data_IF_879586505981
#
_entry.id   IF_879586505981
#
_cell.length_a   1.000
_cell.length_b   1.000
_cell.length_c   1.000
_cell.angle_alpha   90.00
_cell.angle_beta   90.00
_cell.angle_gamma   90.00
#
_symmetry.space_group_name_H-M   'P 1'
#
loop_
_entity.id
_entity.type
_entity.pdbx_description
1 polymer ?
#
# COMPACT_ATOMS: atom_id res chain seq x y z
N UNK A 1 38.29 -43.63 28.15
CA UNK A 1 37.44 -43.49 29.27
C UNK A 1 36.32 -42.41 28.85
N UNK A 2 35.12 -42.75 28.77
CA UNK A 2 33.69 -42.05 28.90
C UNK A 2 33.56 -41.31 29.91
N UNK A 3 32.42 -40.47 29.27
CA UNK A 3 31.53 -39.20 29.89
C UNK A 3 30.92 -39.08 29.31
N UNK A 4 29.49 -39.48 29.41
CA UNK A 4 28.61 -38.48 28.45
C UNK A 4 27.78 -37.31 29.73
N UNK A 5 27.42 -36.77 29.04
CA UNK A 5 26.38 -36.04 30.06
C UNK A 5 25.12 -35.31 28.70
N UNK A 6 24.12 -35.47 29.20
CA UNK A 6 22.70 -35.86 29.39
C UNK A 6 21.84 -34.11 28.94
N UNK A 7 21.06 -34.18 28.14
CA UNK A 7 19.83 -33.30 27.78
C UNK A 7 19.59 -32.67 29.43
N UNK A 8 19.18 -31.12 29.19
CA UNK A 8 18.81 -30.50 30.03
C UNK A 8 17.74 -29.82 28.92
N UNK A 9 16.13 -30.31 28.68
CA UNK A 9 15.08 -29.22 28.39
C UNK A 9 14.71 -28.37 29.92
N UNK A 10 14.69 -26.67 29.46
CA UNK A 10 13.85 -25.56 30.10
C UNK A 10 13.03 -25.11 29.42
N UNK A 11 11.68 -26.14 29.43
CA UNK A 11 10.48 -25.27 29.37
C UNK A 11 10.86 -23.42 30.08
N UNK A 12 10.61 -22.82 29.80
CA UNK A 12 10.28 -21.35 30.00
C UNK A 12 8.83 -20.74 29.60
N UNK A 13 8.01 -21.18 30.64
CA UNK A 13 6.09 -20.22 30.21
C UNK A 13 6.48 -19.02 30.89
N UNK A 14 6.72 -18.18 30.25
CA UNK A 14 6.24 -16.60 30.51
C UNK A 14 4.99 -16.22 30.31
N UNK A 15 4.10 -16.07 30.93
CA UNK A 15 2.56 -15.20 30.97
C UNK A 15 3.01 -13.67 31.54
N UNK A 16 3.05 -13.02 30.65
CA UNK A 16 2.46 -11.68 30.55
C UNK A 16 2.00 -10.64 29.61
N UNK A 17 0.78 -10.53 30.13
CA UNK A 17 0.44 -9.61 29.01
C UNK A 17 0.42 -8.12 28.54
N UNK A 18 1.25 -7.96 27.84
CA UNK A 18 1.72 -6.41 27.55
C UNK A 18 1.36 -6.11 26.18
N UNK A 19 0.07 -5.16 25.99
CA UNK A 19 0.19 -4.72 24.34
C UNK A 19 1.04 -4.01 23.70
N UNK A 20 1.55 -4.54 22.77
CA UNK A 20 3.17 -4.77 22.16
C UNK A 20 2.47 -4.25 20.67
N UNK A 21 1.65 -3.15 20.05
CA UNK A 21 1.56 -3.40 18.63
C UNK A 21 3.07 -3.59 17.65
N UNK A 22 3.83 -4.63 17.91
CA UNK A 22 4.74 -5.20 17.20
C UNK A 22 4.48 -5.31 15.71
N UNK A 23 4.70 -3.99 14.71
CA UNK A 23 5.28 -4.76 13.22
C UNK A 23 5.36 -5.92 13.45
N UNK A 24 4.26 -7.24 12.91
CA UNK A 24 4.79 -8.39 12.71
C UNK A 24 5.36 -8.40 11.07
N UNK A 25 6.77 -7.94 11.43
CA UNK A 25 7.63 -8.85 9.77
C UNK A 25 7.15 -9.97 9.97
N UNK A 26 6.27 -10.13 8.44
CA UNK A 26 6.06 -11.33 7.59
C UNK A 26 7.70 -12.19 7.68
N UNK A 27 8.31 -13.04 8.98
CA UNK A 27 9.14 -14.10 8.63
C UNK A 27 8.39 -15.24 7.31
N UNK A 28 9.23 -15.05 6.48
CA UNK A 28 8.94 -15.83 5.24
C UNK A 28 9.03 -17.50 5.52
N UNK A 29 8.38 -18.23 5.66
CA UNK A 29 7.83 -19.25 6.18
C UNK A 29 8.75 -20.12 4.99
N UNK A 30 9.00 -21.08 5.31
CA UNK A 30 9.45 -22.37 4.30
C UNK A 30 7.99 -22.99 3.54
N UNK A 31 7.84 -22.90 2.30
CA UNK A 31 6.62 -23.58 1.73
C UNK A 31 6.57 -24.87 1.74
N UNK A 32 6.59 -25.68 2.34
CA UNK A 32 7.20 -26.85 3.10
C UNK A 32 5.96 -27.84 3.09
N UNK A 33 4.70 -26.60 3.78
CA UNK A 33 3.83 -27.34 4.32
C UNK A 33 2.51 -26.80 4.08
N UNK A 34 1.25 -26.90 3.54
CA UNK A 34 0.21 -26.30 3.15
C UNK A 34 -0.15 -25.60 4.57
N UNK A 35 -0.15 -24.45 4.61
CA UNK A 35 -0.88 -23.85 5.99
C UNK A 35 -2.67 -24.04 6.32
N UNK A 36 -2.69 -24.07 7.58
CA UNK A 36 -4.52 -24.22 7.97
C UNK A 36 -4.83 -22.85 7.53
N UNK A 37 -6.69 -22.91 6.48
CA UNK A 37 -7.54 -21.88 6.63
C UNK A 37 -7.51 -20.88 7.39
N UNK A 38 -7.09 -21.12 8.95
CA UNK A 38 -6.57 -19.88 9.83
C UNK A 38 -5.77 -19.88 9.61
N UNK A 39 -4.52 -20.17 9.85
CA UNK A 39 -3.35 -19.59 9.73
C UNK A 39 -2.50 -18.72 8.91
N UNK A 40 -3.64 -19.38 7.59
CA UNK A 40 -3.36 -18.34 6.15
C UNK A 40 -4.16 -16.92 5.87
N UNK A 41 -5.54 -17.40 7.07
CA UNK A 41 -6.09 -15.85 7.11
C UNK A 41 -5.56 -15.22 8.49
N UNK A 42 -4.80 -15.70 8.87
CA UNK A 42 -4.33 -14.50 10.05
C UNK A 42 -2.93 -13.43 9.39
N UNK A 43 -3.10 -13.94 8.73
CA UNK A 43 -1.77 -12.82 7.47
C UNK A 43 -2.25 -11.34 7.07
N UNK A 44 -1.93 -10.65 7.43
CA UNK A 44 -2.62 -9.41 6.93
C UNK A 44 -1.98 -8.37 6.37
N UNK A 45 -2.92 -7.50 5.89
CA UNK A 45 -1.96 -6.36 4.62
C UNK A 45 -0.65 -5.67 5.89
N UNK A 46 0.37 -5.39 5.34
CA UNK A 46 1.51 -4.68 5.78
C UNK A 46 0.84 -3.07 6.44
N UNK A 47 -0.38 -2.57 4.86
CA UNK A 47 -0.96 -1.07 5.04
C UNK A 47 -2.14 -1.34 5.82
N UNK A 48 -2.06 -0.34 6.61
CA UNK A 48 -3.55 -0.55 7.66
C UNK A 48 -4.89 -0.07 7.16
N UNK A 49 -4.89 0.90 5.89
CA UNK A 49 -6.16 1.20 5.50
C UNK A 49 -6.68 0.22 4.00
N UNK A 50 -6.41 -1.25 4.27
CA UNK A 50 -6.50 -1.93 3.05
C UNK A 50 -8.48 -2.82 3.71
N UNK A 51 -9.21 -2.43 2.83
CA UNK A 51 -10.36 -3.06 2.59
C UNK A 51 -10.15 -4.58 1.84
N UNK A 52 -10.23 -5.39 2.70
CA UNK A 52 -10.40 -6.90 1.80
C UNK A 52 -11.36 -7.74 2.86
N UNK A 53 -11.99 -9.11 2.38
CA UNK A 53 -12.80 -9.95 2.92
C UNK A 53 -11.83 -11.01 4.20
N UNK A 54 -12.88 -10.40 5.28
CA UNK A 54 -12.34 -11.77 6.00
C UNK A 54 -13.46 -12.29 6.64
N UNK A 55 -13.53 -13.70 6.18
CA UNK A 55 -14.71 -14.51 6.27
C UNK A 55 -14.92 -14.46 8.08
N UNK A 56 -15.98 -14.43 8.72
CA UNK A 56 -16.47 -14.67 10.03
C UNK A 56 -15.78 -15.85 10.38
N UNK A 57 -15.54 -15.96 11.85
CA UNK A 57 -14.86 -17.06 12.71
C UNK A 57 -15.73 -18.55 12.43
N UNK A 58 -17.09 -18.77 12.20
CA UNK A 58 -18.07 -19.80 11.79
C UNK A 58 -17.75 -20.33 10.48
N UNK A 59 -17.00 -19.21 9.75
CA UNK A 59 -17.37 -19.67 7.93
C UNK A 59 -15.79 -20.02 7.58
N UNK A 60 -14.74 -19.74 8.80
CA UNK A 60 -13.30 -20.33 8.50
C UNK A 60 -13.39 -21.69 8.47
N UNK A 61 -14.34 -22.34 8.96
CA UNK A 61 -13.94 -24.08 8.94
C UNK A 61 -14.54 -24.95 7.32
N UNK A 62 -15.09 -23.89 6.62
CA UNK A 62 -16.05 -24.03 5.22
C UNK A 62 -14.43 -23.58 4.34
N UNK A 63 -13.47 -22.82 4.45
CA UNK A 63 -12.67 -22.41 3.96
C UNK A 63 -11.71 -23.69 3.71
N UNK A 64 -10.68 -23.32 2.18
CA UNK A 64 -9.85 -24.59 1.89
C UNK A 64 -8.56 -23.86 1.22
N UNK A 65 -7.34 -24.46 1.48
CA UNK A 65 -6.08 -23.55 0.87
C UNK A 65 -5.74 -24.82 0.41
N UNK A 66 -5.58 -24.42 -1.29
CA UNK A 66 -5.05 -24.99 -2.33
C UNK A 66 -3.38 -24.72 -2.79
N UNK A 67 -3.12 -25.87 -3.47
CA UNK A 67 -1.18 -25.25 -3.61
C UNK A 67 -1.22 -24.49 -5.04
N UNK A 68 -0.44 -23.43 -5.19
CA UNK A 68 -0.14 -22.96 -6.03
C UNK A 68 0.78 -23.53 -6.98
N UNK A 69 0.83 -24.30 -7.65
CA UNK A 69 2.10 -24.42 -8.91
C UNK A 69 2.06 -24.50 -10.40
N UNK A 70 3.22 -23.76 -10.79
CA UNK A 70 2.99 -23.19 -11.87
C UNK A 70 4.42 -23.53 -12.57
N UNK A 71 5.15 -23.63 -13.87
CA UNK A 71 6.27 -23.24 -13.93
C UNK A 71 7.37 -22.57 -13.68
N UNK A 72 6.66 -21.74 -13.24
CA UNK A 72 7.38 -19.80 -12.40
C UNK A 72 7.06 -19.49 -11.18
N UNK A 73 6.31 -20.27 -10.32
CA UNK A 73 5.33 -20.08 -9.44
C UNK A 73 4.85 -20.94 -8.51
N UNK A 74 4.73 -21.10 -7.03
CA UNK A 74 4.87 -21.97 -5.87
C UNK A 74 3.75 -21.05 -5.15
N UNK A 75 3.08 -21.58 -4.04
CA UNK A 75 2.18 -20.98 -3.14
C UNK A 75 1.23 -21.55 -2.43
N UNK A 76 -0.19 -20.72 -2.48
CA UNK A 76 -1.00 -20.79 -1.75
C UNK A 76 -2.65 -19.86 -1.95
N UNK A 77 -2.98 -20.61 -2.22
CA UNK A 77 -4.97 -19.76 -2.90
C UNK A 77 -5.07 -20.18 -1.50
N UNK A 78 -6.41 -19.63 -0.68
CA UNK A 78 -7.26 -19.66 0.16
C UNK A 78 -8.76 -19.31 -0.46
N UNK A 79 -9.79 -20.22 -0.23
CA UNK A 79 -11.04 -20.10 -0.79
C UNK A 79 -11.62 -20.27 0.39
N UNK A 80 -12.99 -19.55 -0.11
CA UNK A 80 -14.09 -19.26 1.19
C UNK A 80 -14.93 -20.82 0.79
N UNK A 81 -15.75 -20.82 1.06
CA UNK A 81 -16.94 -22.36 1.44
C UNK A 81 -17.53 -22.09 0.32
N UNK A 82 -17.48 -20.81 -0.82
CA UNK A 82 -18.03 -21.04 -2.02
C UNK A 82 -17.24 -21.29 -3.15
N UNK A 83 -16.17 -21.21 -2.83
CA UNK A 83 -15.06 -21.17 -4.02
C UNK A 83 -14.26 -19.76 -4.68
N UNK A 84 -14.75 -18.88 -3.46
CA UNK A 84 -14.19 -17.53 -3.71
C UNK A 84 -13.01 -17.62 -3.53
N UNK A 85 -11.85 -16.80 -3.88
CA UNK A 85 -10.97 -16.42 -3.54
C UNK A 85 -10.77 -15.50 -2.49
N UNK A 86 -10.02 -15.99 -1.39
CA UNK A 86 -10.11 -14.69 -0.11
C UNK A 86 -8.40 -14.15 -0.28
N UNK A 87 -7.43 -15.05 -0.40
CA UNK A 87 -6.12 -14.62 -0.22
C UNK A 87 -5.15 -15.77 -1.49
N UNK A 88 -4.15 -14.88 -1.77
CA UNK A 88 -3.23 -15.63 -2.40
C UNK A 88 -2.17 -15.56 -2.16
N UNK A 89 -1.22 -16.56 -1.90
CA UNK A 89 0.23 -16.00 -1.55
C UNK A 89 1.18 -16.90 -2.71
N UNK A 90 2.29 -16.19 -3.25
CA UNK A 90 3.26 -16.96 -4.43
C UNK A 90 4.82 -16.18 -3.66
N UNK A 91 5.56 -17.61 -3.93
CA UNK A 91 6.68 -17.53 -4.20
C UNK A 91 7.22 -17.34 -5.53
N UNK A 92 7.46 -16.25 -6.20
CA UNK A 92 7.80 -16.03 -8.07
C UNK A 92 8.74 -16.05 -8.48
N UNK A 93 10.02 -16.70 -7.32
CA UNK A 93 11.24 -16.86 -7.69
C UNK A 93 11.50 -18.32 -7.39
N UNK A 94 10.53 -19.10 -6.74
CA UNK A 94 10.92 -20.08 -5.94
C UNK A 94 11.84 -20.55 -5.51
N UNK A 95 12.41 -19.80 -4.22
CA UNK A 95 13.03 -20.18 -2.98
C UNK A 95 12.88 -20.83 -2.18
N UNK A 96 11.46 -20.58 -2.64
CA UNK A 96 10.35 -21.28 -1.23
C UNK A 96 10.84 -20.38 0.36
N UNK A 97 10.19 -19.04 -0.64
CA UNK A 97 10.02 -17.89 0.45
C UNK A 97 8.55 -17.38 -0.47
N UNK A 98 7.89 -16.81 0.39
CA UNK A 98 6.77 -15.95 -0.19
C UNK A 98 7.46 -14.87 -0.33
N UNK A 99 7.06 -14.01 -1.43
CA UNK A 99 7.70 -12.85 -2.01
C UNK A 99 6.18 -11.74 -2.64
N UNK A 100 5.13 -12.69 -2.24
CA UNK A 100 3.57 -11.52 -2.74
C UNK A 100 2.63 -12.30 -2.01
N UNK A 101 1.93 -11.73 -1.32
CA UNK A 101 0.82 -11.78 -0.46
C UNK A 101 -0.42 -10.64 -1.03
N UNK A 102 -1.20 -11.62 -1.52
CA UNK A 102 -2.37 -10.73 -2.40
C UNK A 102 -3.64 -10.81 -1.46
N UNK A 103 -4.57 -9.81 -1.29
CA UNK A 103 -5.80 -9.91 -0.82
C UNK A 103 -7.33 -9.64 -1.74
N UNK A 104 -8.02 -10.17 -1.33
CA UNK A 104 -9.15 -10.31 -2.28
C UNK A 104 -10.54 -9.86 -1.20
N UNK A 105 -11.33 -9.44 -2.20
CA UNK A 105 -12.56 -8.74 -2.02
C UNK A 105 -13.76 -9.35 -2.89
N UNK A 106 -14.60 -10.07 -2.86
CA UNK A 106 -15.93 -10.64 -3.88
C UNK A 106 -15.03 -11.09 -4.62
N UNK A 107 -13.67 -11.83 -4.61
CA UNK A 107 -13.39 -12.37 -5.31
C UNK A 107 -12.09 -11.76 -6.20
N UNK A 108 -12.62 -10.36 -6.11
CA UNK A 108 -11.07 -9.53 -7.18
C UNK A 108 -10.03 -9.36 -6.01
N UNK A 109 -9.06 -9.07 -7.03
CA UNK A 109 -8.03 -8.43 -5.81
C UNK A 109 -7.55 -7.29 -5.90
N UNK A 110 -7.95 -6.49 -4.48
CA UNK A 110 -7.80 -5.54 -3.89
C UNK A 110 -6.40 -4.85 -3.70
N UNK A 111 -5.43 -5.94 -2.98
CA UNK A 111 -4.49 -5.28 -2.57
C UNK A 111 -3.50 -6.38 -2.74
N UNK A 112 -1.88 -5.74 -2.51
CA UNK A 112 -0.85 -6.81 -2.85
C UNK A 112 0.49 -6.08 -1.95
N UNK A 113 0.67 -7.10 -1.07
CA UNK A 113 2.13 -6.66 -0.57
C UNK A 113 3.34 -7.40 -1.46
N UNK A 114 4.48 -6.69 -1.67
CA UNK A 114 5.35 -7.43 -2.78
C UNK A 114 7.10 -7.51 -1.93
N UNK A 115 7.57 -8.25 -1.86
CA UNK A 115 9.07 -8.46 -1.47
C UNK A 115 9.67 -8.57 -2.90
N UNK A 116 9.96 -7.70 -3.24
CA UNK A 116 10.45 -7.13 -4.88
C UNK A 116 12.19 -7.25 -5.07
N UNK A 117 12.79 -7.16 -3.33
CA UNK A 117 14.49 -7.88 -3.38
C UNK A 117 14.65 -9.54 -3.40
N UNK A 118 13.85 -9.75 -2.75
CA UNK A 118 13.65 -11.14 -2.43
C UNK A 118 14.33 -11.60 -0.33
N UNK A 119 14.41 -10.38 0.27
CA UNK A 119 15.01 -10.63 1.55
C UNK A 119 14.36 -10.84 2.86
N UNK A 120 12.96 -11.26 2.24
CA UNK A 120 11.63 -11.47 3.12
C UNK A 120 10.90 -10.85 4.01
N UNK A 121 10.81 -9.41 3.41
CA UNK A 121 9.99 -8.58 3.78
C UNK A 121 9.32 -7.43 2.38
N UNK A 122 8.31 -6.84 2.72
CA UNK A 122 7.36 -6.33 1.68
C UNK A 122 8.25 -4.80 1.61
N UNK A 123 8.83 -5.17 0.49
CA UNK A 123 8.97 -3.33 0.07
C UNK A 123 8.35 -2.57 -1.08
N UNK A 124 7.37 -3.00 -1.53
CA UNK A 124 6.29 -3.07 -2.56
C UNK A 124 4.81 -2.52 -1.56
N UNK A 125 4.06 -1.68 -1.98
CA UNK A 125 2.23 -2.08 -1.46
C UNK A 125 1.43 -1.64 -2.93
N UNK A 126 0.80 -2.17 -3.41
CA UNK A 126 -0.07 -2.35 -4.27
C UNK A 126 -1.56 -2.03 -4.16
N UNK A 127 -2.33 -1.17 -4.49
CA UNK A 127 -3.60 -1.02 -4.45
C UNK A 127 -4.55 -1.89 -5.81
N UNK A 128 -5.27 -2.39 -5.95
CA UNK A 128 -5.90 -2.73 -7.30
C UNK A 128 -7.84 -2.43 -7.05
N UNK A 129 -8.16 -1.72 -7.82
CA UNK A 129 -9.41 -1.43 -7.48
C UNK A 129 -9.89 -0.62 -9.01
N UNK A 130 -11.41 -0.66 -9.15
CA UNK A 130 -12.20 0.25 -9.91
C UNK A 130 -12.01 1.73 -9.67
N UNK A 131 -11.63 2.02 -8.57
CA UNK A 131 -11.70 3.55 -8.12
C UNK A 131 -10.47 4.36 -8.17
N UNK A 132 -9.19 3.17 -8.48
CA UNK A 132 -8.27 4.19 -8.68
C UNK A 132 -6.93 2.89 -8.73
N UNK A 133 -5.69 3.42 -8.89
CA UNK A 133 -4.95 2.45 -9.09
C UNK A 133 -3.36 3.09 -8.02
N UNK A 134 -3.11 2.62 -6.57
CA UNK A 134 -1.84 2.60 -5.87
C UNK A 134 -1.02 1.85 -6.00
N UNK A 135 0.53 2.69 -6.55
CA UNK A 135 2.04 1.49 -5.76
C UNK A 135 2.57 2.52 -5.66
N UNK A 136 2.84 2.15 -4.02
CA UNK A 136 3.68 2.77 -3.08
C UNK A 136 5.01 1.75 -3.12
N UNK A 137 5.98 2.74 -3.08
CA UNK A 137 8.30 1.86 -2.44
C UNK A 137 8.14 2.18 -1.10
N UNK A 138 8.52 1.10 -0.35
CA UNK A 138 9.26 1.46 1.04
C UNK A 138 10.44 0.77 1.04
N UNK A 139 11.24 1.62 0.25
CA UNK A 139 12.62 0.85 0.05
C UNK A 139 13.73 0.89 1.47
N UNK A 140 13.42 1.39 2.19
CA UNK A 140 13.44 1.00 3.73
C UNK A 140 13.35 -0.05 4.97
N UNK A 141 11.72 -0.42 4.16
CA UNK A 141 11.31 -1.90 4.59
C UNK A 141 10.84 -1.27 6.06
N UNK A 142 10.03 -0.41 6.65
CA UNK A 142 9.50 0.29 7.46
C UNK A 142 8.07 0.12 7.83
N UNK A 143 7.93 -0.66 7.03
CA UNK A 143 6.32 -0.79 6.67
C UNK A 143 5.60 0.84 6.50
N UNK A 144 6.35 1.75 6.11
CA UNK A 144 5.60 2.96 5.40
C UNK A 144 5.63 3.48 4.12
N UNK A 145 4.69 4.13 3.57
CA UNK A 145 5.00 4.52 2.19
C UNK A 145 6.18 5.47 2.18
N UNK A 146 7.25 5.43 1.21
CA UNK A 146 8.32 6.62 0.98
C UNK A 146 8.08 6.95 -0.28
N UNK A 147 7.51 7.05 -1.27
CA UNK A 147 6.85 7.19 -2.41
C UNK A 147 6.46 6.84 -3.07
N UNK A 148 5.54 6.79 -4.20
CA UNK A 148 4.27 6.25 -4.84
C UNK A 148 5.28 6.68 -6.92
N UNK A 149 5.08 4.61 -7.09
CA UNK A 149 5.35 4.77 -8.29
C UNK A 149 4.72 5.15 -9.54
N UNK A 150 3.20 4.91 -8.67
CA UNK A 150 1.88 5.19 -9.49
C UNK A 150 0.47 5.33 -8.56
N UNK A 151 0.18 6.58 -8.56
CA UNK A 151 -1.44 7.13 -8.22
C UNK A 151 -2.34 7.67 -8.79
N UNK A 152 -3.62 7.56 -8.85
CA UNK A 152 -4.53 8.12 -9.71
C UNK A 152 -4.97 9.27 -9.26
N UNK A 153 -5.41 10.11 -9.83
CA UNK A 153 -6.10 11.09 -9.79
C UNK A 153 -6.92 11.36 -8.56
N UNK A 154 -7.60 10.81 -8.64
CA UNK A 154 -8.79 10.09 -7.76
C UNK A 154 -8.22 10.19 -6.33
N UNK A 155 -7.29 9.20 -6.25
CA UNK A 155 -6.25 8.66 -5.32
C UNK A 155 -5.41 9.93 -4.52
N UNK A 156 -4.71 10.57 -5.65
CA UNK A 156 -4.39 11.74 -5.15
C UNK A 156 -5.00 12.49 -4.05
N UNK A 157 -5.95 13.03 -4.34
CA UNK A 157 -7.11 13.79 -4.22
C UNK A 157 -7.84 13.16 -2.81
N UNK A 158 -7.70 12.33 -2.70
CA UNK A 158 -7.87 11.36 -1.35
C UNK A 158 -6.93 11.34 -0.38
N UNK A 159 -5.79 10.97 -0.63
CA UNK A 159 -4.48 11.37 0.22
C UNK A 159 -4.53 12.76 0.47
N UNK A 160 -4.43 13.54 -0.01
CA UNK A 160 -4.39 15.16 0.32
C UNK A 160 -5.30 15.44 1.03
N UNK A 161 -6.60 14.95 1.10
CA UNK A 161 -7.96 15.14 2.01
C UNK A 161 -7.08 14.41 3.51
N UNK A 162 -6.80 13.45 3.29
CA UNK A 162 -6.33 12.87 4.47
C UNK A 162 -5.08 13.38 5.04
N UNK A 163 -4.40 13.70 4.38
CA UNK A 163 -3.29 14.60 4.81
C UNK A 163 -3.83 15.43 5.49
N UNK A 164 -4.00 16.42 4.88
CA UNK A 164 -4.72 17.84 5.52
C UNK A 164 -5.81 17.47 6.84
N UNK A 165 -6.65 16.79 7.02
CA UNK A 165 -7.43 15.92 8.20
C UNK A 165 -6.23 15.51 9.33
N UNK A 166 -5.71 14.35 8.97
CA UNK A 166 -4.55 14.25 9.67
C UNK A 166 -3.50 15.04 10.49
N UNK A 167 -2.97 16.56 9.62
CA UNK A 167 -2.04 17.02 9.62
C UNK A 167 -0.97 16.22 9.25
N UNK A 168 -0.86 15.34 8.18
CA UNK A 168 0.21 14.47 8.27
C UNK A 168 1.27 15.06 7.20
N UNK A 169 2.16 15.84 7.32
CA UNK A 169 2.92 16.43 6.39
C UNK A 169 3.82 15.29 5.50
N UNK A 170 4.28 14.14 6.44
CA UNK A 170 4.86 13.15 5.26
C UNK A 170 3.75 12.64 4.28
N UNK A 171 2.51 12.06 4.62
CA UNK A 171 1.56 11.84 3.63
C UNK A 171 1.37 13.17 2.39
N UNK A 172 0.95 14.30 2.81
CA UNK A 172 1.58 14.72 1.21
C UNK A 172 2.88 15.02 0.95
N UNK A 173 3.82 15.05 1.86
CA UNK A 173 5.20 15.04 0.94
C UNK A 173 5.44 14.23 0.17
N UNK A 174 4.50 12.63 0.05
CA UNK A 174 4.70 11.83 -0.62
C UNK A 174 4.11 11.43 -2.10
N UNK A 175 3.18 12.70 -2.12
CA UNK A 175 2.57 12.45 -3.72
C UNK A 175 3.28 13.96 -4.12
N UNK A 176 4.47 14.44 -3.84
CA UNK A 176 4.74 15.40 -4.44
C UNK A 176 6.20 14.79 -5.06
N UNK A 177 6.26 15.44 -6.63
CA UNK A 177 7.01 14.51 -7.25
C UNK A 177 8.35 14.76 -6.41
N UNK A 178 9.48 14.56 -6.90
CA UNK A 178 11.52 14.47 -6.60
C UNK A 178 11.56 15.76 -7.51
N UNK A 179 12.64 15.89 -7.43
CA UNK A 179 13.36 16.95 -8.50
C UNK A 179 13.75 15.91 -9.44
N UNK A 180 14.10 14.46 -9.28
CA UNK A 180 14.71 13.81 -10.20
C UNK A 180 13.62 13.34 -11.16
N UNK A 181 12.18 13.16 -10.68
CA UNK A 181 10.66 13.35 -11.32
C UNK A 181 10.87 14.17 -12.00
N UNK A 182 10.92 15.45 -11.75
CA UNK A 182 10.63 16.44 -12.71
C UNK A 182 11.55 16.49 -13.68
N UNK A 183 12.49 16.57 -13.70
CA UNK A 183 13.85 16.55 -14.29
C UNK A 183 13.52 15.20 -15.57
N UNK A 184 13.16 13.87 -15.35
CA UNK A 184 12.03 12.72 -16.28
C UNK A 184 11.43 13.41 -16.80
N UNK A 185 10.12 14.35 -16.45
CA UNK A 185 9.42 14.44 -17.20
C UNK A 185 9.61 14.90 -18.76
N UNK A 186 10.73 15.57 -18.48
CA UNK A 186 11.36 16.40 -19.91
C UNK A 186 11.08 17.61 -20.76
N UNK A 187 10.45 18.11 -19.43
CA UNK A 187 9.70 19.76 -19.77
C UNK A 187 11.24 20.23 -20.25
N UNK A 188 10.48 21.43 -20.89
CA UNK A 188 11.49 23.13 -21.02
C UNK A 188 12.18 22.83 -19.61
N UNK A 189 13.22 23.91 -19.85
CA UNK A 189 13.91 24.53 -18.72
C UNK A 189 13.18 25.69 -17.78
N UNK A 190 12.28 26.18 -18.38
CA UNK A 190 11.66 27.26 -17.59
C UNK A 190 10.69 26.86 -17.21
N UNK A 191 10.08 25.60 -17.15
CA UNK A 191 8.49 25.00 -16.87
C UNK A 191 9.28 24.34 -15.93
N UNK A 192 10.44 23.22 -16.28
CA UNK A 192 11.13 22.63 -14.98
C UNK A 192 11.55 23.85 -13.99
N UNK A 193 11.90 24.82 -13.80
CA UNK A 193 12.16 25.76 -12.62
C UNK A 193 10.66 26.06 -11.93
N UNK A 194 9.81 26.32 -13.25
CA UNK A 194 9.04 26.73 -12.49
C UNK A 194 8.16 25.91 -11.46
N UNK A 195 7.64 24.54 -12.45
CA UNK A 195 7.60 23.34 -11.38
C UNK A 195 8.40 22.94 -10.01
N UNK A 196 9.68 22.46 -10.22
CA UNK A 196 10.41 22.97 -8.73
C UNK A 196 10.02 24.07 -7.72
N UNK A 197 10.04 25.20 -8.40
CA UNK A 197 9.68 26.37 -7.68
C UNK A 197 8.46 26.13 -6.76
N UNK A 198 7.62 25.39 -7.36
CA UNK A 198 6.01 25.03 -6.67
C UNK A 198 5.93 24.07 -5.87
N UNK A 199 6.61 22.94 -6.38
CA UNK A 199 6.70 22.16 -5.25
C UNK A 199 7.53 22.35 -4.15
N UNK A 200 8.79 23.11 -4.06
CA UNK A 200 9.10 23.08 -3.03
C UNK A 200 8.16 24.55 -2.01
N UNK A 201 7.52 25.21 -2.29
CA UNK A 201 6.75 26.34 -1.89
C UNK A 201 5.97 25.39 -0.96
N UNK A 202 5.31 24.33 -1.65
CA UNK A 202 4.18 23.22 -1.18
C UNK A 202 4.54 22.34 -0.09
N UNK A 203 6.11 22.28 -0.24
CA UNK A 203 6.47 21.38 0.89
C UNK A 203 6.47 21.94 2.15
N UNK A 204 7.30 23.53 2.03
CA UNK A 204 7.33 24.32 3.40
C UNK A 204 5.98 24.95 3.55
N UNK A 205 4.99 24.98 2.88
CA UNK A 205 3.88 25.40 3.31
C UNK A 205 2.84 24.61 3.84
N UNK A 206 3.07 23.66 3.73
CA UNK A 206 1.83 22.49 4.18
C UNK A 206 1.34 22.70 5.50
N UNK A 207 2.35 22.50 6.13
CA UNK A 207 2.10 22.62 7.64
C UNK A 207 0.92 23.77 8.41
N UNK A 208 1.81 24.78 7.54
CA UNK A 208 0.77 25.86 7.83
C UNK A 208 -0.84 26.14 7.30
N UNK A 209 -0.30 25.52 6.21
CA UNK A 209 -1.89 25.23 5.60
C UNK A 209 -2.92 24.65 6.09
N UNK A 210 -2.70 23.48 6.72
CA UNK A 210 -3.23 21.98 7.07
C UNK A 210 -3.87 22.49 8.58
N UNK A 211 -2.59 23.71 9.40
CA UNK A 211 -3.01 24.61 10.74
C UNK A 211 -4.16 25.21 10.82
N UNK A 212 -4.16 26.24 9.56
CA UNK A 212 -4.58 27.74 9.47
C UNK A 212 -6.07 27.39 8.52
N UNK A 213 -6.54 26.46 8.06
CA UNK A 213 -7.71 25.89 7.09
C UNK A 213 -8.25 25.10 7.91
N UNK A 214 -9.86 25.68 7.41
CA UNK A 214 -11.17 24.81 8.77
C UNK A 214 -11.94 24.31 7.60
N UNK A 215 -11.79 24.27 6.20
CA UNK A 215 -12.64 23.28 5.51
C UNK A 215 -12.96 21.78 5.76
N UNK A 216 -11.52 21.31 5.98
CA UNK A 216 -11.34 19.97 6.44
C UNK A 216 -10.86 19.77 7.33
N UNK A 217 -11.93 19.25 8.75
CA UNK A 217 -11.82 18.34 10.13
C UNK A 217 -11.79 16.66 10.13
N UNK A 218 -11.70 16.65 11.24
CA UNK A 218 -11.55 15.24 11.68
C UNK A 218 -13.06 14.18 11.61
N UNK A 219 -13.57 15.18 11.29
CA UNK A 219 -15.00 14.25 10.56
C UNK A 219 -14.77 14.42 8.93
N UNK A 220 -13.97 14.89 8.30
CA UNK A 220 -14.08 15.27 6.96
C UNK A 220 -13.98 13.99 6.52
N UNK A 221 -14.86 13.46 5.24
CA UNK A 221 -14.67 12.20 4.35
C UNK A 221 -14.30 12.92 2.90
N UNK A 222 -13.36 12.54 2.51
CA UNK A 222 -13.37 12.21 1.00
C UNK A 222 -14.40 11.32 0.19
N UNK A 223 -15.13 11.60 -0.25
CA UNK A 223 -16.31 11.26 -1.56
C UNK A 223 -16.27 10.96 -3.06
N UNK A 224 -15.32 11.57 -3.51
CA UNK A 224 -15.40 11.59 -5.37
C UNK A 224 -14.05 12.82 -5.51
N UNK A 225 -13.68 12.36 -6.66
CA UNK A 225 -12.76 13.53 -7.23
C UNK A 225 -13.56 13.96 -8.23
N UNK A 226 -13.19 15.64 -8.63
CA UNK A 226 -13.87 16.39 -9.25
C UNK A 226 -12.90 16.93 -10.47
N UNK A 227 -12.80 16.85 -11.82
CA UNK A 227 -11.65 17.31 -12.29
C UNK A 227 -12.21 17.48 -14.12
N UNK A 228 -11.53 18.38 -14.79
CA UNK A 228 -11.30 18.14 -16.29
C UNK A 228 -11.25 17.01 -16.90
N UNK A 229 -11.63 16.58 -18.23
CA UNK A 229 -10.84 15.79 -18.30
C UNK A 229 -9.05 15.96 -18.78
N UNK A 230 -7.80 15.07 -18.71
CA UNK A 230 -6.57 15.07 -19.04
C UNK A 230 -6.33 15.64 -20.49
N UNK A 231 -5.62 16.54 -20.40
CA UNK A 231 -4.91 17.34 -20.99
C UNK A 231 -4.09 16.08 -21.68
N UNK A 232 -3.43 16.40 -22.77
CA UNK A 232 -2.33 15.21 -23.78
C UNK A 232 -1.25 17.17 -23.80
N UNK A 233 -0.21 17.00 -23.57
CA UNK A 233 0.75 17.82 -24.11
C UNK A 233 1.85 17.18 -24.52
N UNK A 234 1.63 17.05 -26.07
CA UNK A 234 2.57 15.94 -26.68
C UNK A 234 4.23 16.55 -26.76
N UNK A 235 5.15 15.52 -26.93
CA UNK A 235 6.02 16.17 -27.17
C UNK A 235 6.39 17.13 -27.90
N UNK A 236 7.51 17.53 -27.82
CA UNK A 236 7.93 19.27 -29.05
C UNK A 236 7.19 20.49 -28.57
N UNK A 237 6.13 20.07 -27.53
CA UNK A 237 5.07 21.48 -27.19
C UNK A 237 6.18 21.91 -25.64
N UNK A 238 6.20 22.98 -26.00
CA UNK A 238 6.50 23.91 -24.93
C UNK A 238 8.28 23.64 -24.50
N UNK A 239 8.74 22.95 -25.43
CA UNK A 239 10.23 21.96 -24.96
C UNK A 239 9.85 20.97 -24.25
N UNK A 240 8.77 20.42 -24.52
CA UNK A 240 8.95 18.80 -23.59
C UNK A 240 9.37 17.63 -24.85
N UNK A 241 10.14 16.68 -24.08
CA UNK A 241 10.83 15.57 -24.60
C UNK A 241 9.72 14.15 -24.69
N UNK A 242 8.82 14.48 -24.06
CA UNK A 242 8.35 13.05 -23.48
C UNK A 242 6.41 13.80 -23.84
N UNK A 243 5.62 12.72 -24.41
CA UNK A 243 4.09 13.38 -23.84
C UNK A 243 3.21 12.60 -22.48
N UNK A 244 2.74 14.06 -22.04
CA UNK A 244 2.33 14.29 -20.66
C UNK A 244 0.99 14.14 -20.55
N UNK A 245 0.33 13.48 -20.31
CA UNK A 245 -0.56 13.62 -19.20
C UNK A 245 -1.35 14.48 -18.35
N UNK A 246 -1.54 15.53 -18.48
CA UNK A 246 -1.88 16.82 -17.42
C UNK A 246 -3.40 16.72 -16.68
N UNK A 247 -3.73 16.67 -15.50
CA UNK A 247 -5.04 16.92 -15.00
C UNK A 247 -4.77 18.32 -14.27
N UNK A 248 -5.90 19.33 -14.74
CA UNK A 248 -5.91 20.50 -14.87
C UNK A 248 -7.67 20.39 -13.55
N UNK A 249 -7.17 21.91 -12.52
CA UNK A 249 -8.98 21.82 -11.80
C UNK A 249 -9.10 20.92 -11.34
N UNK A 250 -7.87 20.28 -10.92
CA UNK A 250 -8.99 18.81 -10.10
C UNK A 250 -9.13 19.71 -8.37
N UNK A 251 -10.45 18.77 -8.46
CA UNK A 251 -11.03 18.98 -6.60
C UNK A 251 -11.57 17.87 -6.23
N UNK A 252 -11.46 17.96 -4.52
CA UNK A 252 -11.73 17.09 -4.28
C UNK A 252 -13.37 17.35 -3.57
N UNK A 253 -13.61 16.05 -3.98
CA UNK A 253 -15.66 16.37 -3.22
C UNK A 253 -15.16 15.49 -1.84
N UNK A 254 -15.97 16.45 -0.94
CA UNK A 254 -15.61 15.93 0.58
C UNK A 254 -17.16 16.49 1.56
N UNK A 255 -17.40 15.18 2.26
CA UNK A 255 -17.99 15.06 3.02
C UNK A 255 -18.19 15.76 4.16
N UNK A 256 -18.70 16.49 5.04
CA UNK A 256 -18.57 17.39 6.07
C UNK A 256 -19.28 17.31 7.14
N UNK A 257 -19.05 16.88 8.58
CA UNK A 257 -20.83 16.25 9.16
C UNK A 257 -21.35 17.71 9.98
N UNK A 258 -20.83 18.46 9.46
CA UNK A 258 -21.01 19.78 10.28
C UNK A 258 -22.19 20.64 9.32
N UNK A 259 -23.34 20.13 9.48
CA UNK A 259 -24.76 20.68 9.30
C UNK A 259 -24.47 22.14 9.50
N UNK A 260 -24.31 23.48 8.10
CA UNK A 260 -24.52 24.68 8.27
C UNK A 260 -25.75 25.01 8.33
N UNK A 261 -26.16 25.15 9.60
CA UNK A 261 -27.54 25.56 9.77
C UNK A 261 -27.77 26.99 8.77
#
# INVERSE_FOLDING_TARGET
MLGNIRKLHKLLTIAGAGSIAGSLALAAAPLYAKPTPQAALELAPVQKDVQYERPAKEQIEKCSVENLNSDTTSGWVVRDGNGQILRRFADTNKDNKLDQWSYYREGIEVYRDIDADFNGKADQYRWLGTAGVRWGLDPNEDGKIDSWKLISPEEVTSEVVAALRDRDDLRFRRLLLTDAEVDDLGLGETQTADLKRKLAAARTGFADLARKQKLVTDKTIWTNFGGTQPGLLPAGSEGSTKDLMVYENVAAVIETSDKHA
#
